data_IF_965645563349
#
_entry.id   IF_965645563349
#
_cell.length_a   1.000
_cell.length_b   1.000
_cell.length_c   1.000
_cell.angle_alpha   90.00
_cell.angle_beta   90.00
_cell.angle_gamma   90.00
#
_symmetry.space_group_name_H-M   'P 1'
#
loop_
_entity.id
_entity.type
_entity.pdbx_description
1 polymer ?
#
# COMPACT_ATOMS: atom_id res chain seq x y z
N UNK A 1 34.70 24.75 -50.92
CA UNK A 1 32.99 24.30 -51.14
C UNK A 1 32.63 25.58 -50.93
N UNK A 2 32.02 27.01 -51.46
CA UNK A 2 31.44 27.79 -50.90
C UNK A 2 29.49 27.47 -51.53
N UNK A 3 29.27 27.22 -49.93
CA UNK A 3 27.75 26.96 -50.04
C UNK A 3 27.00 28.10 -50.29
N UNK A 4 26.31 28.51 -51.28
CA UNK A 4 25.59 29.22 -51.66
C UNK A 4 24.41 29.91 -50.87
N UNK A 5 24.52 31.18 -49.97
CA UNK A 5 23.59 31.80 -49.09
C UNK A 5 21.86 31.10 -49.75
N UNK A 6 21.62 31.04 -50.24
CA UNK A 6 20.10 30.00 -50.59
C UNK A 6 19.99 29.11 -49.82
N UNK A 7 20.91 28.23 -50.38
CA UNK A 7 20.65 26.41 -50.00
C UNK A 7 21.36 26.53 -48.23
N UNK A 8 21.48 27.76 -47.98
CA UNK A 8 22.21 27.85 -46.36
C UNK A 8 20.71 28.04 -45.58
N UNK A 9 20.02 29.20 -46.73
CA UNK A 9 18.82 29.51 -45.90
C UNK A 9 18.09 28.68 -45.81
N UNK A 10 17.45 27.99 -47.06
CA UNK A 10 16.50 26.48 -47.22
C UNK A 10 16.68 25.19 -46.22
N UNK A 11 18.12 24.95 -46.03
CA UNK A 11 18.54 24.50 -45.14
C UNK A 11 17.98 24.71 -43.61
N UNK A 12 18.05 26.18 -43.34
CA UNK A 12 17.90 26.07 -41.73
C UNK A 12 15.99 26.17 -41.89
N UNK A 13 15.45 26.72 -43.09
CA UNK A 13 14.53 26.71 -42.65
C UNK A 13 13.42 25.04 -42.51
N UNK A 14 14.28 24.00 -43.34
CA UNK A 14 14.11 22.57 -43.36
C UNK A 14 13.98 22.11 -41.80
N UNK A 15 15.46 22.68 -41.43
CA UNK A 15 15.34 22.09 -39.80
C UNK A 15 14.73 22.80 -39.42
N UNK A 16 13.94 24.53 -39.27
CA UNK A 16 13.19 24.76 -38.29
C UNK A 16 11.56 23.83 -38.16
N UNK A 17 11.37 24.16 -39.96
CA UNK A 17 10.19 22.95 -39.73
C UNK A 17 10.17 21.96 -39.20
N UNK A 18 10.89 21.17 -38.97
CA UNK A 18 11.62 19.50 -38.87
C UNK A 18 10.93 19.50 -37.20
N UNK A 19 11.83 20.55 -36.84
CA UNK A 19 12.15 20.43 -35.42
C UNK A 19 10.33 21.16 -34.51
N UNK A 20 9.59 22.21 -35.36
CA UNK A 20 8.44 22.48 -35.28
C UNK A 20 7.24 21.09 -35.16
N UNK A 21 7.16 20.56 -35.81
CA UNK A 21 6.78 19.02 -36.17
C UNK A 21 6.98 18.14 -35.46
N UNK A 22 8.37 17.83 -34.78
CA UNK A 22 8.02 16.93 -33.93
C UNK A 22 7.38 17.12 -32.81
N UNK A 23 6.69 15.59 -32.20
CA UNK A 23 5.61 15.52 -31.63
C UNK A 23 5.83 14.64 -30.60
N UNK A 24 6.32 14.54 -29.52
CA UNK A 24 6.42 13.44 -28.61
C UNK A 24 5.30 13.17 -28.11
N UNK A 25 5.05 11.46 -27.66
CA UNK A 25 3.80 10.84 -27.17
C UNK A 25 4.24 10.64 -25.75
N UNK A 26 3.39 11.43 -24.87
CA UNK A 26 3.53 11.25 -23.58
C UNK A 26 2.64 10.85 -22.84
N UNK A 27 2.94 9.58 -21.81
CA UNK A 27 1.79 9.47 -21.00
C UNK A 27 0.49 10.10 -20.19
N UNK A 28 -0.78 9.48 -20.52
CA UNK A 28 -1.30 9.93 -19.31
C UNK A 28 -2.59 9.35 -18.97
N UNK A 29 -2.70 8.26 -18.88
CA UNK A 29 -2.95 7.32 -18.42
C UNK A 29 -2.38 5.65 -18.33
N UNK A 30 -1.44 4.69 -17.77
CA UNK A 30 -1.60 3.51 -18.25
C UNK A 30 -2.87 2.30 -18.60
N UNK A 31 -2.44 1.63 -19.70
CA UNK A 31 -3.71 0.63 -19.59
C UNK A 31 -3.88 0.29 -18.27
N UNK A 32 -4.77 -0.12 -17.91
CA UNK A 32 -5.31 -0.51 -16.77
C UNK A 32 -6.17 -1.57 -16.54
N UNK A 33 -5.83 -2.83 -15.96
CA UNK A 33 -6.37 -4.08 -15.84
C UNK A 33 -6.83 -4.71 -14.02
N UNK A 34 -7.76 -5.19 -14.02
CA UNK A 34 -7.92 -6.16 -13.23
C UNK A 34 -9.51 -6.59 -12.78
N UNK A 35 -10.11 -7.26 -11.67
CA UNK A 35 -11.16 -8.25 -11.90
C UNK A 35 -12.10 -7.40 -10.53
N UNK A 36 -13.22 -7.02 -10.59
CA UNK A 36 -14.14 -6.98 -9.54
C UNK A 36 -15.18 -8.28 -9.25
N UNK A 37 -15.34 -8.29 -7.65
CA UNK A 37 -15.73 -9.12 -7.35
C UNK A 37 -16.77 -8.76 -6.24
N UNK A 38 -17.68 -9.20 -5.26
CA UNK A 38 -18.30 -8.92 -3.96
C UNK A 38 -17.77 -9.36 -3.12
N UNK A 39 -18.40 -9.46 -1.80
CA UNK A 39 -17.53 -10.08 -0.67
C UNK A 39 -18.11 -11.51 -0.40
N UNK A 40 -19.16 -11.53 -1.17
CA UNK A 40 -19.26 -13.36 -1.44
C UNK A 40 -18.31 -13.89 -2.47
N UNK A 41 -17.15 -13.44 -3.03
CA UNK A 41 -16.21 -13.80 -3.87
C UNK A 41 -16.88 -14.26 -5.27
N UNK A 42 -18.07 -13.87 -5.28
CA UNK A 42 -18.49 -13.77 -7.17
C UNK A 42 -18.25 -12.64 -7.75
N UNK A 43 -17.94 -12.88 -9.09
CA UNK A 43 -17.46 -11.64 -10.28
C UNK A 43 -19.01 -10.48 -10.26
N UNK A 44 -18.50 -9.63 -10.52
CA UNK A 44 -19.41 -8.65 -10.73
C UNK A 44 -19.71 -7.98 -12.36
N UNK A 45 -20.43 -8.60 -12.83
CA UNK A 45 -20.93 -8.14 -14.35
C UNK A 45 -21.20 -6.56 -14.84
N UNK A 46 -20.77 -6.34 -15.45
CA UNK A 46 -21.34 -5.02 -15.72
C UNK A 46 -21.36 -3.38 -14.81
N UNK A 47 -20.12 -3.78 -14.43
CA UNK A 47 -19.49 -2.80 -13.58
C UNK A 47 -18.74 -1.79 -14.26
N UNK A 48 -19.10 -0.41 -14.45
CA UNK A 48 -18.57 0.38 -14.99
C UNK A 48 -17.07 0.93 -13.93
N UNK A 49 -16.25 1.05 -14.70
CA UNK A 49 -14.90 1.00 -14.07
C UNK A 49 -14.75 2.32 -15.26
N UNK A 50 -14.30 3.54 -14.52
CA UNK A 50 -14.54 4.51 -15.69
C UNK A 50 -14.99 4.08 -17.16
N UNK A 51 -14.62 4.19 -18.10
CA UNK A 51 -14.87 4.10 -19.15
C UNK A 51 -14.83 2.69 -19.98
N UNK A 52 -14.78 2.08 -18.86
CA UNK A 52 -14.82 0.62 -19.14
C UNK A 52 -16.21 -0.37 -18.19
N UNK A 53 -16.73 -1.71 -18.89
CA UNK A 53 -17.42 -2.38 -18.16
C UNK A 53 -17.16 -3.42 -18.01
N UNK A 54 -17.29 -4.01 -16.83
CA UNK A 54 -16.81 -5.71 -16.35
C UNK A 54 -17.45 -6.34 -17.22
N UNK A 55 -16.77 -7.48 -17.88
CA UNK A 55 -17.43 -9.03 -18.61
C UNK A 55 -17.67 -9.90 -17.35
N UNK A 56 -18.66 -11.04 -17.78
CA UNK A 56 -19.58 -11.70 -17.22
C UNK A 56 -18.15 -12.75 -15.64
N UNK A 57 -17.10 -12.36 -15.64
CA UNK A 57 -15.72 -12.86 -14.79
C UNK A 57 -15.56 -11.81 -14.23
N UNK A 58 -15.43 -10.41 -13.98
CA UNK A 58 -15.91 -9.40 -13.79
C UNK A 58 -14.32 -8.59 -13.51
N UNK A 59 -13.72 -9.25 -15.09
CA UNK A 59 -12.70 -8.66 -15.61
C UNK A 59 -12.60 -7.31 -16.13
N UNK A 60 -12.28 -6.51 -16.60
CA UNK A 60 -12.32 -5.01 -17.10
C UNK A 60 -10.49 -4.88 -17.76
N UNK A 61 -10.74 -3.69 -18.61
CA UNK A 61 -9.66 -3.44 -19.44
C UNK A 61 -9.76 -1.82 -20.10
N UNK A 62 -8.74 -1.26 -19.43
CA UNK A 62 -8.90 0.49 -19.59
C UNK A 62 -7.71 0.30 -20.68
N UNK A 63 -8.07 1.31 -21.67
CA UNK A 63 -7.16 1.31 -22.87
C UNK A 63 -5.97 2.36 -22.43
N UNK A 64 -4.44 2.38 -22.73
CA UNK A 64 -3.57 3.19 -22.62
C UNK A 64 -3.91 4.89 -23.18
N UNK A 65 -3.98 5.81 -22.31
CA UNK A 65 -4.26 7.13 -22.87
C UNK A 65 -2.73 8.04 -22.96
N UNK A 66 -2.64 8.36 -24.27
CA UNK A 66 -1.38 9.25 -24.35
C UNK A 66 -1.77 10.50 -25.07
N UNK A 67 -1.07 11.33 -24.55
CA UNK A 67 -0.87 12.99 -25.27
C UNK A 67 0.08 13.58 -26.13
N UNK A 68 -0.29 13.73 -27.37
CA UNK A 68 1.37 14.12 -28.21
C UNK A 68 1.43 16.01 -27.19
N UNK A 69 2.75 15.82 -27.27
CA UNK A 69 3.62 17.27 -26.85
C UNK A 69 4.64 17.79 -27.53
N UNK A 70 4.75 18.98 -27.89
CA UNK A 70 5.23 19.83 -28.88
C UNK A 70 7.15 19.49 -28.08
N UNK A 71 8.32 18.35 -29.19
CA UNK A 71 9.23 18.70 -28.41
C UNK A 71 9.83 19.54 -28.01
N UNK A 72 9.97 20.77 -28.27
CA UNK A 72 10.57 22.14 -28.22
C UNK A 72 10.22 22.34 -26.28
N UNK A 73 8.72 22.25 -26.39
CA UNK A 73 8.66 22.17 -24.87
C UNK A 73 8.95 21.65 -23.81
N UNK A 74 9.01 20.32 -24.25
CA UNK A 74 9.09 19.13 -23.48
C UNK A 74 11.04 19.59 -23.43
N UNK A 75 11.92 19.41 -24.29
CA UNK A 75 13.14 19.70 -24.40
C UNK A 75 13.69 21.17 -22.97
N UNK A 76 12.51 22.00 -23.32
CA UNK A 76 12.72 23.47 -22.32
C UNK A 76 12.68 23.20 -20.53
N UNK A 77 11.43 21.68 -20.74
CA UNK A 77 11.14 21.72 -19.49
C UNK A 77 11.53 20.48 -18.81
N UNK A 78 12.86 19.47 -19.20
CA UNK A 78 13.71 18.67 -19.08
C UNK A 78 12.99 17.73 -18.12
N UNK A 79 11.67 18.05 -17.64
CA UNK A 79 11.49 16.79 -16.61
C UNK A 79 9.69 16.11 -17.34
N UNK A 80 9.98 15.03 -17.10
CA UNK A 80 8.93 13.86 -17.60
C UNK A 80 7.19 14.46 -16.98
N UNK A 81 6.34 14.94 -17.62
CA UNK A 81 5.16 15.54 -16.80
C UNK A 81 4.65 14.49 -15.88
N UNK A 82 3.83 15.05 -14.74
CA UNK A 82 3.09 13.76 -13.88
C UNK A 82 1.82 13.34 -14.78
N UNK A 83 1.31 12.23 -14.28
CA UNK A 83 0.18 11.77 -14.30
C UNK A 83 -0.83 11.90 -13.47
N UNK A 84 -1.74 12.19 -13.45
CA UNK A 84 -2.56 12.18 -12.94
C UNK A 84 -4.29 12.10 -13.63
N UNK A 85 -5.17 10.98 -12.66
CA UNK A 85 -5.92 10.46 -13.52
C UNK A 85 -6.77 9.95 -11.98
N UNK A 86 -8.52 10.17 -12.00
CA UNK A 86 -9.07 9.22 -10.95
C UNK A 86 -9.78 8.13 -11.74
N UNK A 87 -9.90 6.97 -10.85
CA UNK A 87 -10.20 6.11 -11.69
C UNK A 87 -12.02 5.61 -10.43
N UNK A 88 -13.07 5.71 -11.33
CA UNK A 88 -14.50 5.59 -10.67
C UNK A 88 -14.86 4.61 -10.86
N UNK A 89 -15.06 3.57 -9.93
CA UNK A 89 -16.41 2.88 -9.57
C UNK A 89 -17.70 2.60 -9.49
N UNK A 90 -18.73 2.15 -10.51
CA UNK A 90 -19.72 2.35 -10.38
C UNK A 90 -20.73 1.02 -10.25
N UNK A 91 -21.38 0.72 -9.86
CA UNK A 91 -22.49 -0.23 -10.22
C UNK A 91 -23.89 -0.47 -9.26
N UNK A 92 -25.50 -0.60 -9.78
CA UNK A 92 -26.41 -0.13 -9.22
C UNK A 92 -26.70 -1.27 -8.18
N UNK A 93 -26.76 -1.01 -6.56
CA UNK A 93 -27.14 -1.70 -6.00
C UNK A 93 -25.84 -2.08 -4.75
N UNK A 94 -24.21 -1.10 -5.29
CA UNK A 94 -23.15 -1.29 -4.66
C UNK A 94 -22.89 0.17 -4.61
N UNK A 95 -21.57 -0.09 -3.44
CA UNK A 95 -20.97 1.33 -3.36
C UNK A 95 -20.44 2.06 -4.35
N UNK A 96 -20.23 3.17 -4.57
CA UNK A 96 -19.18 3.98 -5.06
C UNK A 96 -17.61 4.21 -4.97
N UNK A 97 -16.74 4.25 -5.71
CA UNK A 97 -16.32 3.78 -5.23
C UNK A 97 -14.88 4.87 -6.13
N UNK A 98 -14.08 5.60 -5.38
CA UNK A 98 -13.28 6.80 -6.36
C UNK A 98 -12.02 6.96 -5.79
N UNK A 99 -10.69 6.58 -6.78
CA UNK A 99 -9.71 6.95 -6.27
C UNK A 99 -8.33 7.87 -7.34
N UNK A 100 -8.05 8.71 -6.67
CA UNK A 100 -6.89 9.26 -7.20
C UNK A 100 -5.38 8.78 -7.34
N UNK A 101 -4.79 8.80 -8.55
CA UNK A 101 -3.76 8.13 -9.01
C UNK A 101 -2.91 9.52 -9.20
N UNK A 102 -1.58 9.55 -8.57
CA UNK A 102 -1.02 10.78 -9.09
C UNK A 102 0.56 10.23 -8.69
N UNK A 103 1.14 10.37 -10.41
CA UNK A 103 2.84 9.51 -10.24
C UNK A 103 3.59 11.39 -10.99
N UNK A 104 4.34 11.69 -10.26
CA UNK A 104 5.67 12.88 -10.44
C UNK A 104 5.93 12.88 -11.81
N UNK A 105 6.54 11.09 -12.17
CA UNK A 105 7.35 11.12 -13.03
C UNK A 105 6.60 10.39 -14.27
N UNK A 106 5.39 10.04 -14.15
CA UNK A 106 4.72 8.75 -14.85
C UNK A 106 4.68 9.38 -16.22
N UNK A 107 4.48 10.22 -16.84
CA UNK A 107 4.46 10.94 -18.19
C UNK A 107 5.59 10.46 -19.38
N UNK A 108 6.92 9.96 -18.71
CA UNK A 108 8.19 9.40 -19.28
C UNK A 108 7.76 7.76 -19.69
N UNK A 109 7.35 7.42 -18.77
CA UNK A 109 6.58 5.83 -19.45
C UNK A 109 6.72 5.34 -20.71
N UNK A 110 7.30 4.33 -21.44
CA UNK A 110 7.04 3.54 -22.50
C UNK A 110 5.91 3.48 -23.09
N UNK A 111 5.56 3.39 -24.08
CA UNK A 111 4.20 3.06 -24.70
C UNK A 111 4.02 1.63 -24.76
N UNK A 112 3.15 1.17 -24.37
CA UNK A 112 2.55 -0.03 -23.75
C UNK A 112 2.22 -0.50 -22.27
N UNK A 113 2.12 1.13 -21.41
CA UNK A 113 2.60 0.81 -20.19
C UNK A 113 1.37 0.16 -19.76
N UNK A 114 1.41 -0.43 -18.62
CA UNK A 114 0.44 -1.47 -17.72
C UNK A 114 0.31 -1.36 -16.48
N UNK A 115 -0.46 -1.18 -15.70
CA UNK A 115 -0.85 -1.19 -14.68
C UNK A 115 -2.23 -2.71 -14.01
N UNK A 116 -1.17 -3.39 -13.56
CA UNK A 116 -2.94 -4.49 -12.72
C UNK A 116 -2.91 -4.10 -11.75
N UNK A 117 -4.12 -3.95 -11.17
CA UNK A 117 -4.57 -3.33 -9.61
C UNK A 117 -5.22 -4.58 -9.09
N UNK A 118 -5.48 -5.82 -9.56
CA UNK A 118 -5.69 -7.06 -9.02
C UNK A 118 -6.98 -7.45 -9.13
N UNK A 119 -7.76 -7.80 -7.88
CA UNK A 119 -9.28 -7.78 -7.42
C UNK A 119 -9.50 -7.14 -6.69
N UNK A 120 -10.84 -6.35 -6.80
CA UNK A 120 -10.97 -5.44 -6.05
C UNK A 120 -12.34 -5.56 -5.65
N UNK A 121 -12.56 -5.70 -4.05
CA UNK A 121 -13.80 -6.41 -3.70
C UNK A 121 -14.86 -4.88 -3.20
N UNK A 122 -15.85 -4.87 -3.42
CA UNK A 122 -17.13 -4.07 -3.53
C UNK A 122 -18.23 -4.61 -3.28
N UNK A 123 -18.69 -3.46 -1.76
CA UNK A 123 -19.18 -3.75 -1.07
C UNK A 123 -20.98 -3.45 -1.49
N UNK A 124 -21.94 -4.21 -1.49
CA UNK A 124 -23.51 -3.95 -1.43
C UNK A 124 -24.04 -2.48 -0.62
N UNK A 125 -25.00 -2.01 -1.00
CA UNK A 125 -25.28 -0.80 -0.27
C UNK A 125 -25.69 -1.18 1.23
N UNK A 126 -25.51 -0.60 1.96
CA UNK A 126 -26.03 -1.06 3.78
C UNK A 126 -25.73 -2.45 3.68
N UNK A 127 -24.47 -3.31 3.03
CA UNK A 127 -23.94 -4.76 3.46
C UNK A 127 -23.52 -5.03 4.29
N UNK A 128 -24.25 -5.60 5.80
CA UNK A 128 -23.57 -5.78 7.04
C UNK A 128 -22.73 -7.02 6.76
N UNK A 129 -21.29 -6.83 7.44
CA UNK A 129 -20.04 -8.30 7.31
C UNK A 129 -20.40 -8.70 8.79
N UNK A 130 -21.05 -10.04 8.58
CA UNK A 130 -20.80 -10.64 9.69
C UNK A 130 -19.27 -11.38 10.08
N UNK A 131 -19.40 -11.04 11.33
CA UNK A 131 -17.85 -11.06 11.79
C UNK A 131 -17.17 -12.10 12.01
N UNK A 132 -18.44 -13.75 12.22
CA UNK A 132 -17.62 -14.64 11.94
C UNK A 132 -17.42 -15.21 10.68
N UNK A 133 -17.81 -15.04 9.57
CA UNK A 133 -17.30 -15.58 8.20
C UNK A 133 -15.73 -14.48 8.82
N UNK A 134 -15.03 -13.26 8.92
CA UNK A 134 -13.97 -12.90 8.26
C UNK A 134 -12.51 -12.99 9.81
N UNK A 135 -13.50 -13.33 10.72
CA UNK A 135 -12.87 -13.26 12.07
C UNK A 135 -11.64 -14.43 12.05
N UNK A 136 -11.80 -15.50 11.84
CA UNK A 136 -11.34 -16.66 11.96
C UNK A 136 -10.26 -16.85 10.59
N UNK A 137 -9.69 -16.10 9.88
CA UNK A 137 -9.11 -15.85 9.12
C UNK A 137 -7.03 -15.34 9.78
N UNK A 138 -6.46 -15.75 9.11
CA UNK A 138 -5.21 -15.67 9.59
C UNK A 138 -4.57 -13.91 9.47
N UNK A 139 -3.96 -13.03 10.62
CA UNK A 139 -4.66 -11.88 10.33
C UNK A 139 -2.90 -11.44 11.12
N UNK A 140 -2.04 -10.77 10.52
CA UNK A 140 -0.90 -9.48 10.70
C UNK A 140 -1.94 -8.34 11.53
N UNK A 141 -1.65 -7.98 12.41
CA UNK A 141 -1.31 -7.00 13.10
C UNK A 141 -0.36 -6.02 13.40
N UNK A 142 -0.44 -4.68 13.10
CA UNK A 142 0.61 -3.62 13.72
C UNK A 142 0.03 -2.98 14.99
N UNK A 143 0.32 -3.27 15.81
CA UNK A 143 -0.08 -2.45 17.13
C UNK A 143 -0.12 -0.71 16.91
N UNK A 144 -0.24 0.02 17.64
CA UNK A 144 -0.10 1.67 18.04
C UNK A 144 1.38 1.50 19.23
N UNK A 145 1.88 2.30 19.57
CA UNK A 145 2.52 2.50 20.26
C UNK A 145 2.42 2.49 21.80
N UNK A 146 1.28 2.66 22.14
CA UNK A 146 0.59 2.34 23.30
C UNK A 146 -0.03 0.91 23.77
N UNK A 147 0.02 0.03 22.74
CA UNK A 147 -0.70 -1.33 22.75
C UNK A 147 -1.78 -1.01 22.53
N UNK A 148 -2.84 -0.30 22.51
CA UNK A 148 -3.81 0.19 23.05
C UNK A 148 -4.94 -0.18 21.45
N UNK A 149 -4.28 0.18 20.32
CA UNK A 149 -4.64 -0.24 18.86
C UNK A 149 -4.40 -1.46 18.32
N UNK A 150 -5.07 -2.35 17.64
CA UNK A 150 -4.49 -3.21 16.51
C UNK A 150 -5.11 -2.87 15.13
N UNK A 151 -4.11 -2.42 14.22
CA UNK A 151 -4.35 -2.40 12.67
C UNK A 151 -4.13 -3.98 12.18
N UNK A 152 -5.21 -4.69 11.24
CA UNK A 152 -4.71 -5.75 11.56
C UNK A 152 -5.17 -6.18 9.49
N UNK A 153 -4.54 -6.78 8.94
CA UNK A 153 -4.57 -7.33 7.45
C UNK A 153 -4.65 -8.87 7.59
N UNK A 154 -5.59 -9.29 6.35
CA UNK A 154 -5.60 -10.39 6.43
C UNK A 154 -4.28 -10.93 5.19
N UNK A 155 -4.30 -11.84 4.80
CA UNK A 155 -3.75 -12.43 3.75
C UNK A 155 -3.87 -12.14 2.23
N UNK A 156 -5.59 -11.88 2.29
CA UNK A 156 -5.95 -11.13 1.05
C UNK A 156 -6.01 -9.87 1.02
N UNK A 157 -5.41 -9.09 1.66
CA UNK A 157 -5.20 -7.54 1.45
C UNK A 157 -4.18 -7.54 0.66
N UNK A 158 -4.25 -6.20 -0.30
CA UNK A 158 -3.28 -5.96 -1.13
C UNK A 158 -2.85 -4.60 -1.22
N UNK A 159 -1.86 -3.96 -0.80
CA UNK A 159 -1.00 -2.28 -1.09
C UNK A 159 -1.76 -1.65 -1.89
N UNK A 160 -2.28 -2.77 -3.77
CA UNK A 160 -2.99 -1.62 -4.88
C UNK A 160 -4.38 -1.88 -4.67
N UNK A 161 -4.98 -2.52 -3.69
CA UNK A 161 -6.47 -3.03 -3.63
C UNK A 161 -7.22 -1.09 -3.11
N UNK A 162 -7.01 -0.24 -4.22
CA UNK A 162 -8.02 0.93 -3.93
C UNK A 162 -8.97 1.13 -2.85
N UNK A 163 -9.70 -0.36 -2.88
CA UNK A 163 -11.15 0.04 -1.84
C UNK A 163 -10.53 -0.25 -0.46
N UNK A 164 -9.79 -0.98 0.03
CA UNK A 164 -9.14 -1.06 1.34
C UNK A 164 -8.02 -0.60 1.76
N UNK A 165 -7.16 0.39 0.63
CA UNK A 165 -6.16 0.65 1.28
C UNK A 165 -6.18 2.24 1.43
N UNK A 166 -7.02 2.68 2.15
CA UNK A 166 -6.47 4.08 2.65
C UNK A 166 -5.53 4.51 3.11
N UNK A 167 -5.37 5.28 2.35
CA UNK A 167 -3.81 6.29 3.08
C UNK A 167 -3.58 6.60 4.66
N UNK A 168 -4.89 6.90 5.44
CA UNK A 168 -5.13 6.54 7.12
C UNK A 168 -4.53 5.39 7.58
N UNK A 169 -5.40 4.40 6.82
CA UNK A 169 -5.06 3.05 7.66
C UNK A 169 -3.75 2.56 7.31
N UNK A 170 -3.20 3.04 5.96
CA UNK A 170 -1.67 1.87 5.87
C UNK A 170 -0.65 2.85 6.58
N UNK A 171 -1.00 4.40 6.60
CA UNK A 171 -0.03 4.58 7.42
C UNK A 171 0.19 4.60 9.12
N UNK A 172 -0.97 3.75 9.44
CA UNK A 172 -1.21 3.41 11.07
C UNK A 172 -0.45 2.27 10.78
N UNK A 173 -0.79 1.10 9.85
CA UNK A 173 -0.79 0.03 9.77
C UNK A 173 1.03 -0.22 9.69
N UNK A 174 1.63 0.46 8.24
CA UNK A 174 2.66 0.42 8.16
C UNK A 174 3.94 1.03 9.18
N UNK A 175 3.31 2.02 9.58
CA UNK A 175 4.29 2.61 11.28
C UNK A 175 3.67 2.74 12.37
N UNK A 176 2.94 1.71 12.73
CA UNK A 176 1.67 1.65 13.67
C UNK A 176 2.92 0.81 15.16
N UNK A 177 3.83 0.47 15.06
CA UNK A 177 4.83 0.01 15.93
C UNK A 177 6.30 0.42 15.65
N UNK A 178 6.85 1.56 14.94
CA UNK A 178 7.77 2.18 14.51
C UNK A 178 8.45 2.79 15.56
N UNK A 179 8.86 2.20 16.87
CA UNK A 179 10.13 3.12 17.45
C UNK A 179 10.97 4.30 17.30
N UNK A 180 11.19 5.33 17.04
CA UNK A 180 12.41 5.99 17.12
C UNK A 180 12.32 6.60 17.76
N UNK A 181 13.49 6.02 18.31
CA UNK A 181 14.54 6.43 19.52
C UNK A 181 15.31 8.14 18.98
N UNK A 182 15.01 8.77 20.00
CA UNK A 182 15.94 10.21 19.98
C UNK A 182 16.82 10.04 21.77
N UNK A 183 18.08 9.71 21.22
CA UNK A 183 18.83 10.22 23.14
C UNK A 183 18.63 11.45 23.22
N UNK A 184 18.30 12.27 24.30
CA UNK A 184 18.72 13.73 24.70
C UNK A 184 20.21 12.98 25.66
N UNK A 185 20.52 12.79 26.01
CA UNK A 185 22.10 12.55 26.52
C UNK A 185 23.06 11.90 26.11
N UNK A 186 25.04 12.44 26.34
CA UNK A 186 25.38 11.19 25.55
C UNK A 186 25.48 10.27 26.28
N UNK A 187 25.44 8.96 25.99
CA UNK A 187 25.85 7.39 26.50
C UNK A 187 26.89 7.34 27.08
N UNK A 188 26.80 6.93 28.33
CA UNK A 188 28.36 6.32 28.92
C UNK A 188 28.91 4.98 27.85
N UNK A 189 30.28 4.94 27.88
CA UNK A 189 30.86 3.83 27.06
C UNK A 189 30.49 2.21 26.43
N UNK A 190 29.30 2.27 25.91
CA UNK A 190 28.70 1.37 25.34
C UNK A 190 27.81 0.97 24.43
N UNK A 191 26.66 2.14 24.51
CA UNK A 191 25.70 2.40 23.45
C UNK A 191 25.49 3.46 22.98
N UNK A 192 25.43 3.40 21.94
CA UNK A 192 24.88 5.38 22.06
C UNK A 192 23.46 4.92 21.08
N UNK A 193 22.18 4.98 21.42
CA UNK A 193 20.93 5.14 20.61
C UNK A 193 20.57 6.43 19.87
N UNK A 194 21.55 6.71 19.26
CA UNK A 194 21.66 7.73 18.22
C UNK A 194 20.36 6.83 16.90
N UNK A 195 18.96 6.70 17.29
CA UNK A 195 18.13 6.79 15.99
C UNK A 195 18.17 5.43 15.46
N UNK A 196 17.17 4.50 15.93
CA UNK A 196 16.71 3.64 15.26
C UNK A 196 15.63 3.20 15.00
N UNK A 197 14.72 2.65 14.02
CA UNK A 197 13.65 2.97 13.83
C UNK A 197 13.44 0.86 14.50
N UNK A 198 12.27 0.98 15.28
CA UNK A 198 12.14 -1.04 15.65
C UNK A 198 10.99 -0.87 15.43
N UNK A 199 10.36 -2.15 14.15
CA UNK A 199 9.12 -2.58 13.82
C UNK A 199 9.10 -3.71 14.80
N UNK A 200 7.64 -3.85 14.94
CA UNK A 200 6.90 -4.98 15.91
C UNK A 200 5.73 -5.06 14.99
N UNK A 201 5.01 -6.11 15.53
CA UNK A 201 4.35 -7.24 14.67
C UNK A 201 3.91 -8.00 15.18
N UNK A 202 2.83 -8.40 15.08
CA UNK A 202 1.52 -9.28 16.10
C UNK A 202 1.21 -10.55 14.89
N UNK A 203 1.11 -12.08 14.52
CA UNK A 203 0.77 -12.91 14.15
C UNK A 203 -0.18 -13.07 14.95
N UNK A 204 -1.79 -13.12 14.30
CA UNK A 204 -2.81 -13.78 15.33
C UNK A 204 -3.64 -15.19 14.29
N UNK A 205 -3.90 -16.00 14.50
CA UNK A 205 -4.48 -17.25 13.87
C UNK A 205 -5.50 -17.26 15.21
N UNK A 206 -6.78 -16.87 14.47
CA UNK A 206 -8.02 -17.40 15.11
C UNK A 206 -8.84 -18.32 15.02
N UNK A 207 -8.96 -19.39 15.41
CA UNK A 207 -9.41 -20.92 15.01
C UNK A 207 -10.91 -20.87 15.77
N UNK A 208 -11.93 -21.01 14.80
CA UNK A 208 -13.97 -21.55 14.96
C UNK A 208 -13.83 -21.95 16.94
N UNK A 209 -13.11 -23.22 16.76
CA UNK A 209 -13.27 -24.15 18.44
C UNK A 209 -13.14 -23.01 19.42
N UNK A 210 -12.23 -21.69 18.74
CA UNK A 210 -12.55 -20.48 20.37
C UNK A 210 -11.24 -20.69 20.76
N UNK A 211 -9.91 -21.01 20.09
CA UNK A 211 -8.17 -21.12 19.97
C UNK A 211 -7.51 -20.39 19.66
N UNK A 212 -6.25 -19.73 19.71
CA UNK A 212 -5.43 -18.64 19.16
C UNK A 212 -3.86 -19.01 19.13
N UNK A 213 -3.53 -18.82 17.82
CA UNK A 213 -2.08 -18.60 18.24
C UNK A 213 -1.67 -17.22 17.76
N UNK A 214 -0.37 -16.75 18.38
CA UNK A 214 0.33 -14.79 18.64
C UNK A 214 1.44 -15.56 18.38
N UNK A 215 1.89 -14.77 17.61
CA UNK A 215 3.66 -14.70 17.38
C UNK A 215 4.32 -12.94 17.73
N UNK A 216 4.60 -12.87 18.40
CA UNK A 216 5.26 -11.66 18.53
C UNK A 216 6.27 -11.26 17.85
N UNK A 217 6.63 -10.39 17.12
CA UNK A 217 8.54 -10.58 16.01
C UNK A 217 8.51 -8.80 16.54
N UNK A 218 10.12 -8.42 16.94
CA UNK A 218 10.70 -7.40 16.71
C UNK A 218 11.99 -7.22 15.46
N UNK A 219 11.87 -6.23 15.04
CA UNK A 219 12.68 -6.30 13.51
C UNK A 219 13.43 -4.64 13.57
N UNK A 220 14.07 -4.39 13.16
CA UNK A 220 14.97 -3.09 13.10
C UNK A 220 14.92 -2.96 11.68
N UNK A 221 14.52 -1.32 11.19
CA UNK A 221 13.99 -1.14 10.00
C UNK A 221 16.05 -0.45 9.45
N UNK A 222 16.39 -1.00 8.61
CA UNK A 222 17.78 -0.66 7.98
C UNK A 222 18.60 -1.36 8.42
N UNK A 223 18.65 -2.57 8.98
CA UNK A 223 19.59 -2.91 9.80
C UNK A 223 21.12 -2.75 8.88
N UNK A 224 21.20 -2.92 7.56
CA UNK A 224 22.63 -3.32 7.10
C UNK A 224 23.16 -1.62 7.09
N UNK A 225 22.69 -0.81 7.06
CA UNK A 225 23.53 0.55 7.25
C UNK A 225 24.09 0.61 8.81
N UNK A 226 23.86 0.56 9.62
CA UNK A 226 24.37 0.71 10.94
C UNK A 226 25.75 -0.73 11.32
N UNK A 227 25.19 -1.85 10.85
CA UNK A 227 26.20 -3.01 10.52
C UNK A 227 27.47 -2.36 10.26
N UNK A 228 27.24 -2.16 8.74
CA UNK A 228 28.62 -1.43 8.02
C UNK A 228 29.01 0.05 8.93
N UNK A 229 28.32 0.83 9.44
CA UNK A 229 29.16 1.80 10.16
C UNK A 229 29.62 1.04 11.70
N UNK A 230 29.33 0.24 12.42
CA UNK A 230 29.89 -0.77 13.21
C UNK A 230 31.13 -1.44 13.27
N UNK A 231 30.88 -2.19 12.04
CA UNK A 231 32.03 -2.91 11.35
C UNK A 231 33.17 -2.04 11.12
N UNK A 232 32.80 -0.75 10.49
CA UNK A 232 33.84 0.80 10.28
C UNK A 232 34.43 0.94 11.49
N UNK A 233 33.83 1.36 12.75
CA UNK A 233 34.30 2.18 13.92
C UNK A 233 34.84 0.73 14.94
N UNK A 234 34.81 -0.82 14.82
CA UNK A 234 35.27 -1.43 15.72
C UNK A 234 35.80 -2.68 15.30
N UNK A 235 35.84 -2.91 13.65
CA UNK A 235 36.59 -3.54 13.23
C UNK A 235 35.72 -5.56 13.58
N UNK A 236 34.78 -5.57 14.12
CA UNK A 236 34.40 -6.90 14.84
C UNK A 236 32.90 -6.96 13.84
N UNK A 237 32.74 -8.57 13.73
CA UNK A 237 31.82 -9.06 13.64
C UNK A 237 30.17 -8.68 14.23
N UNK A 238 29.22 -7.53 13.61
CA UNK A 238 28.41 -7.37 14.51
C UNK A 238 27.04 -8.05 13.98
N UNK A 239 26.11 -8.68 15.27
CA UNK A 239 24.63 -9.62 14.80
C UNK A 239 23.77 -8.71 15.36
N UNK A 240 22.37 -8.34 14.03
CA UNK A 240 21.52 -7.48 14.26
C UNK A 240 20.67 -8.61 15.25
N UNK A 241 20.12 -7.53 16.48
CA UNK A 241 19.47 -8.18 17.78
C UNK A 241 17.57 -8.45 16.45
N UNK A 242 16.87 -9.54 17.19
CA UNK A 242 16.15 -9.93 16.50
C UNK A 242 15.68 -10.69 17.53
N UNK A 243 13.74 -10.76 18.26
CA UNK A 243 13.45 -11.38 18.90
C UNK A 243 12.03 -11.60 18.35
N UNK A 244 11.59 -12.84 19.07
CA UNK A 244 10.46 -13.23 18.60
C UNK A 244 10.12 -14.01 20.02
N UNK A 245 8.18 -14.00 20.30
CA UNK A 245 8.14 -14.40 21.29
C UNK A 245 6.50 -14.97 21.09
N UNK A 246 6.16 -16.44 20.96
CA UNK A 246 4.91 -17.25 20.66
C UNK A 246 4.17 -17.34 21.97
N UNK A 247 2.74 -17.26 21.45
CA UNK A 247 2.04 -17.63 22.85
C UNK A 247 0.40 -18.42 21.99
N UNK A 248 -0.22 -19.21 22.85
CA UNK A 248 -1.36 -19.79 22.25
C UNK A 248 -2.44 -20.15 23.99
N UNK A 249 -3.55 -20.07 22.97
CA UNK A 249 -4.79 -19.67 24.37
C UNK A 249 -5.68 -20.30 23.38
N UNK A 250 -6.28 -19.26 24.51
CA UNK A 250 -8.61 -19.50 24.24
C UNK A 250 -8.86 -18.34 23.87
N UNK A 251 -9.64 -17.76 23.11
CA UNK A 251 -10.81 -16.91 23.49
C UNK A 251 -11.53 -17.10 22.93
N UNK A 252 -12.93 -15.80 23.72
CA UNK A 252 -14.51 -15.64 23.48
C UNK A 252 -14.78 -14.51 22.70
N UNK A 253 -15.63 -14.57 22.28
CA UNK A 253 -16.46 -13.56 21.12
C UNK A 253 -17.95 -13.42 22.43
N UNK A 254 -18.18 -12.18 22.39
CA UNK A 254 -19.22 -12.19 23.06
C UNK A 254 -19.45 -10.41 21.82
N UNK A 255 -20.43 -10.09 21.10
CA UNK A 255 -20.89 -9.18 20.33
C UNK A 255 -18.96 -8.62 19.78
N UNK A 256 -19.15 -8.04 19.85
CA UNK A 256 -17.89 -7.38 19.30
C UNK A 256 -16.51 -6.92 20.51
N UNK A 257 -16.52 -8.21 21.24
CA UNK A 257 -15.80 -7.87 22.09
C UNK A 257 -14.91 -9.01 21.78
N UNK A 258 -13.61 -8.98 21.61
CA UNK A 258 -12.75 -10.76 21.66
C UNK A 258 -11.56 -10.31 23.26
N UNK A 259 -11.74 -11.51 24.11
CA UNK A 259 -11.31 -11.73 25.03
C UNK A 259 -10.31 -12.82 25.46
N UNK A 260 -9.52 -12.41 25.65
CA UNK A 260 -8.21 -13.53 25.49
C UNK A 260 -7.58 -14.32 26.86
N UNK A 261 -7.57 -15.34 27.24
CA UNK A 261 -7.25 -15.67 27.99
C UNK A 261 -6.02 -15.87 29.17
N UNK A 262 -5.14 -15.62 28.17
CA UNK A 262 -3.43 -15.97 28.70
C UNK A 262 -2.73 -14.53 28.48
N UNK A 263 -1.76 -14.26 28.33
CA UNK A 263 -0.86 -13.25 28.31
C UNK A 263 -0.63 -13.15 26.80
N UNK A 264 -1.14 -12.55 25.86
CA UNK A 264 -1.28 -11.84 24.61
C UNK A 264 -1.03 -10.99 24.79
N UNK A 265 0.59 -10.51 24.42
CA UNK A 265 1.39 -9.39 23.98
C UNK A 265 1.42 -8.63 25.75
N UNK A 266 1.74 -9.16 26.84
CA UNK A 266 1.20 -9.39 28.27
C UNK A 266 -0.12 -8.66 28.95
N UNK A 267 -0.19 -9.24 29.99
CA UNK A 267 -1.57 -9.41 30.77
C UNK A 267 -2.80 -9.36 29.56
N UNK A 268 -4.01 -9.90 30.10
CA UNK A 268 -5.00 -10.45 29.64
C UNK A 268 -6.07 -9.53 28.97
N UNK A 269 -5.42 -9.58 27.69
CA UNK A 269 -6.35 -8.16 27.22
C UNK A 269 -7.69 -8.61 26.89
N UNK A 270 -8.32 -7.48 27.07
CA UNK A 270 -9.66 -7.59 26.19
C UNK A 270 -9.79 -6.23 24.76
N UNK A 271 -10.20 -6.82 24.06
CA UNK A 271 -10.26 -6.07 22.56
C UNK A 271 -11.59 -5.78 22.12
N UNK A 272 -11.96 -4.40 21.72
CA UNK A 272 -13.38 -4.50 21.21
C UNK A 272 -13.12 -4.02 19.90
N UNK A 273 -13.57 -4.98 18.73
CA UNK A 273 -13.80 -4.51 17.16
C UNK A 273 -14.45 -3.25 17.16
N UNK A 274 -13.47 -1.92 16.62
CA UNK A 274 -14.12 -1.21 16.27
C UNK A 274 -14.52 -0.63 14.60
N UNK A 275 -13.91 -1.61 14.00
CA UNK A 275 -14.22 -1.74 12.69
C UNK A 275 -13.87 -3.12 11.87
N UNK A 276 -14.44 -3.92 10.77
CA UNK A 276 -14.11 -4.82 10.34
C UNK A 276 -14.82 -4.10 9.05
N UNK A 277 -13.97 -5.09 8.19
CA UNK A 277 -13.89 -4.83 6.54
C UNK A 277 -13.36 -6.23 6.12
N UNK A 278 -13.86 -6.68 5.13
CA UNK A 278 -13.43 -8.28 4.45
C UNK A 278 -11.83 -8.07 4.84
N UNK A 279 -11.03 -7.50 4.21
CA UNK A 279 -9.59 -7.63 4.36
C UNK A 279 -8.46 -6.74 5.76
N UNK A 280 -9.29 -6.29 5.91
CA UNK A 280 -9.07 -5.27 7.69
C UNK A 280 -9.64 -5.15 8.70
N UNK A 281 -9.12 -5.36 9.69
CA UNK A 281 -9.38 -5.54 11.33
C UNK A 281 -9.26 -4.67 12.42
N UNK A 282 -9.43 -3.38 12.86
CA UNK A 282 -9.13 -2.84 13.89
C UNK A 282 -9.53 -2.99 14.81
N UNK A 283 -8.99 -3.34 16.29
CA UNK A 283 -9.38 -3.55 17.42
C UNK A 283 -8.35 -2.93 18.52
N UNK A 284 -9.87 -2.41 19.37
CA UNK A 284 -9.33 -1.20 20.29
C UNK A 284 -9.34 -1.75 21.79
N UNK A 285 -8.14 -2.16 22.61
CA UNK A 285 -7.89 -2.71 23.84
C UNK A 285 -8.97 -1.97 24.53
N UNK A 286 -9.42 -2.59 25.55
CA UNK A 286 -10.25 -2.07 26.74
C UNK A 286 -9.49 -2.14 28.45
N UNK A 287 -9.60 -0.98 28.50
CA UNK A 287 -8.92 -1.20 29.71
C UNK A 287 -10.22 -1.81 30.92
N UNK A 288 -9.69 -2.82 31.54
CA UNK A 288 -10.54 -3.87 32.52
C UNK A 288 -11.03 -2.69 33.84
#
# INVERSE_FOLDING_TARGET
MIVSHKVRFLFCLVISISLFNSCISRLSRPAITGYIYNYDNTPVAGCKVAEAETDAQGYFYLEEQRTNRFLLTEMLSMEAPPVFFTLDIEKEGYQSYQNDFFQRHGGGRQKGALDNIDTLYIKRVGEQIPIERYLYEDWTFSANKNLDTLYGINKNYRIQNIISNTSGFQDKYGWGQVYRYKSTSIPDSSWSTESYDLLTSLDISLQKEGTYEGKKTRKYLNPWRHRKEYERTYREAYKIPSDSSYSKGRFTISGDIIRFDKRFVKANAVYQIDSIDRDILILICKPD
#
